data_IF_574653464801
#
_entry.id   IF_574653464801
#
_cell.length_a   1.000
_cell.length_b   1.000
_cell.length_c   1.000
_cell.angle_alpha   90.00
_cell.angle_beta   90.00
_cell.angle_gamma   90.00
#
_symmetry.space_group_name_H-M   'P 1'
#
loop_
_entity.id
_entity.type
_entity.pdbx_description
1 polymer ?
#
# COMPACT_ATOMS: atom_id res chain seq x y z
N UNK A 1 -15.70 -27.50 9.12
CA UNK A 1 -16.74 -26.28 10.03
C UNK A 1 -15.68 -24.76 10.70
N UNK A 2 -16.73 -23.69 10.31
CA UNK A 2 -15.88 -22.41 10.75
C UNK A 2 -15.81 -21.93 11.80
N UNK A 3 -15.12 -21.65 12.60
CA UNK A 3 -15.38 -21.48 13.85
C UNK A 3 -16.42 -20.51 14.51
N UNK A 4 -17.23 -19.82 13.65
CA UNK A 4 -18.47 -18.56 13.61
C UNK A 4 -17.40 -17.22 14.32
N UNK A 5 -16.07 -17.48 14.60
CA UNK A 5 -15.38 -16.31 15.55
C UNK A 5 -15.34 -14.71 14.33
N UNK A 6 -15.94 -13.98 15.13
CA UNK A 6 -15.80 -12.63 14.42
C UNK A 6 -14.80 -12.08 14.98
N UNK A 7 -13.77 -12.11 15.06
CA UNK A 7 -12.32 -11.27 15.49
C UNK A 7 -11.61 -9.98 14.56
N UNK A 8 -11.62 -8.96 15.02
CA UNK A 8 -11.24 -8.15 14.36
C UNK A 8 -9.67 -8.52 13.73
N UNK A 9 -9.43 -8.03 12.47
CA UNK A 9 -7.75 -8.15 12.18
C UNK A 9 -6.80 -7.96 13.49
N UNK A 10 -6.90 -7.16 13.46
CA UNK A 10 -5.66 -6.40 14.70
C UNK A 10 -6.17 -7.24 16.12
N UNK A 11 -6.59 -8.31 16.24
CA UNK A 11 -7.08 -9.49 17.32
C UNK A 11 -6.60 -10.58 17.03
N UNK A 12 -6.29 -10.53 15.57
CA UNK A 12 -5.29 -11.51 15.37
C UNK A 12 -4.46 -12.17 15.61
N UNK A 13 -3.90 -12.93 16.73
CA UNK A 13 -2.38 -13.71 17.16
C UNK A 13 -1.99 -15.00 16.50
N UNK A 14 -1.01 -14.66 15.88
CA UNK A 14 0.07 -16.15 15.74
C UNK A 14 -0.02 -16.83 16.99
N UNK A 15 0.22 -16.32 18.32
CA UNK A 15 -0.25 -17.19 19.42
C UNK A 15 -1.23 -16.84 20.48
N UNK A 16 -2.29 -17.34 19.78
CA UNK A 16 -3.80 -17.02 20.77
C UNK A 16 -3.72 -17.53 22.20
N UNK A 17 -4.23 -16.61 23.01
CA UNK A 17 -4.36 -16.89 24.24
C UNK A 17 -5.56 -17.96 24.73
N UNK A 18 -6.08 -18.36 25.87
CA UNK A 18 -7.41 -19.40 25.53
C UNK A 18 -8.42 -18.16 25.63
N UNK A 19 -8.31 -16.89 25.74
CA UNK A 19 -9.34 -16.20 25.73
C UNK A 19 -9.68 -15.69 24.43
N UNK A 20 -9.21 -15.75 23.34
CA UNK A 20 -9.05 -15.25 21.68
C UNK A 20 -10.45 -16.37 21.39
N UNK A 21 -10.48 -17.47 21.68
CA UNK A 21 -11.62 -18.51 21.48
C UNK A 21 -11.28 -19.42 20.11
N UNK A 22 -10.09 -19.11 19.56
CA UNK A 22 -9.36 -19.76 18.74
C UNK A 22 -8.02 -20.61 18.87
N UNK A 23 -7.53 -21.46 18.03
CA UNK A 23 -6.38 -21.79 18.20
C UNK A 23 -5.78 -21.96 16.67
N UNK A 24 -4.35 -22.04 16.59
CA UNK A 24 -3.94 -22.87 15.38
C UNK A 24 -3.55 -24.37 15.39
N UNK A 25 -4.54 -24.81 14.53
CA UNK A 25 -3.77 -26.25 13.89
C UNK A 25 -2.77 -26.12 12.74
N UNK A 26 -1.74 -26.67 12.67
CA UNK A 26 -0.39 -26.53 11.91
C UNK A 26 0.40 -28.15 11.59
N UNK A 27 0.76 -28.28 10.34
CA UNK A 27 1.68 -29.61 10.30
C UNK A 27 2.96 -29.06 10.49
N UNK A 28 3.60 -30.27 11.23
CA UNK A 28 5.04 -29.93 12.25
C UNK A 28 5.81 -29.06 11.23
N UNK A 29 6.08 -29.11 9.89
CA UNK A 29 6.88 -28.66 8.97
C UNK A 29 6.59 -27.16 9.10
N UNK A 30 5.60 -26.57 9.39
CA UNK A 30 4.77 -24.77 9.40
C UNK A 30 4.39 -24.40 10.67
N UNK A 31 5.04 -25.71 11.53
CA UNK A 31 4.35 -25.22 13.29
C UNK A 31 5.52 -23.97 13.59
N UNK A 32 6.81 -24.25 13.13
CA UNK A 32 7.62 -22.96 13.44
C UNK A 32 7.26 -21.48 12.65
N UNK A 33 6.07 -21.33 11.54
CA UNK A 33 5.79 -19.88 11.48
C UNK A 33 4.92 -19.42 12.54
N UNK A 34 4.13 -20.30 12.92
CA UNK A 34 3.51 -19.25 14.19
C UNK A 34 4.16 -18.90 15.34
N UNK A 35 6.02 -19.82 16.00
CA UNK A 35 6.64 -19.47 16.96
C UNK A 35 7.26 -18.18 16.65
N UNK A 36 7.19 -17.26 15.68
CA UNK A 36 7.35 -16.07 15.40
C UNK A 36 6.72 -14.62 15.72
N UNK A 37 7.31 -13.44 16.58
CA UNK A 37 6.24 -12.42 16.45
C UNK A 37 6.52 -11.92 15.56
N UNK A 38 4.62 -11.26 14.94
CA UNK A 38 4.50 -10.36 14.02
C UNK A 38 4.93 -9.07 14.23
N UNK A 39 5.76 -8.66 15.21
CA UNK A 39 5.90 -7.46 14.88
C UNK A 39 7.61 -7.54 14.64
N UNK A 40 8.79 -8.52 14.66
CA UNK A 40 9.33 -8.54 13.75
C UNK A 40 9.75 -9.95 13.06
N UNK A 41 8.66 -9.93 12.01
CA UNK A 41 8.57 -11.24 10.63
C UNK A 41 9.36 -10.56 9.46
N UNK A 42 9.80 -11.22 8.63
CA UNK A 42 10.34 -10.52 7.53
C UNK A 42 8.85 -10.53 6.25
N UNK A 43 9.28 -10.08 5.36
CA UNK A 43 8.32 -9.87 4.19
C UNK A 43 7.88 -11.63 3.92
N UNK A 44 8.89 -11.97 4.04
CA UNK A 44 8.93 -13.37 3.75
C UNK A 44 8.23 -14.19 4.08
N UNK A 45 8.18 -14.52 5.70
CA UNK A 45 7.78 -14.98 6.56
C UNK A 45 5.98 -14.74 6.40
N UNK A 46 5.49 -13.23 5.79
CA UNK A 46 4.13 -13.33 6.15
C UNK A 46 4.14 -13.81 4.61
N UNK A 47 4.62 -14.14 3.70
CA UNK A 47 3.69 -14.31 2.31
C UNK A 47 3.71 -15.73 2.81
N UNK A 48 4.77 -16.55 3.52
CA UNK A 48 4.52 -17.90 3.55
C UNK A 48 3.34 -18.29 4.57
N UNK A 49 3.04 -17.51 5.71
CA UNK A 49 1.83 -17.45 6.11
C UNK A 49 0.67 -17.36 6.03
N UNK A 50 0.17 -16.32 4.83
CA UNK A 50 -0.67 -16.42 3.63
C UNK A 50 -0.73 -17.43 3.46
N UNK A 51 0.14 -18.25 2.41
CA UNK A 51 0.23 -19.51 1.30
C UNK A 51 -0.23 -20.57 2.19
N UNK A 52 0.21 -20.88 3.93
CA UNK A 52 -0.26 -21.78 4.36
C UNK A 52 -1.46 -21.18 4.95
N UNK A 53 -2.24 -20.57 4.83
CA UNK A 53 -3.63 -20.43 5.56
C UNK A 53 -4.54 -21.01 4.89
N UNK A 54 -5.66 -21.94 5.37
CA UNK A 54 -6.62 -22.99 4.64
C UNK A 54 -6.08 -24.12 3.83
N UNK A 55 -4.60 -24.07 3.83
CA UNK A 55 -4.17 -25.54 3.38
C UNK A 55 -3.02 -26.31 4.39
N UNK A 56 -2.44 -25.53 5.62
CA UNK A 56 -1.85 -26.08 6.23
C UNK A 56 -1.61 -25.60 7.62
N UNK A 57 -2.37 -24.45 7.86
CA UNK A 57 -2.58 -23.62 8.66
C UNK A 57 -3.82 -23.06 8.76
N UNK A 58 -4.74 -23.59 10.15
CA UNK A 58 -6.35 -23.26 10.06
C UNK A 58 -6.19 -22.89 11.57
N UNK A 59 -7.67 -22.05 11.50
CA UNK A 59 -7.60 -21.70 12.94
C UNK A 59 -8.95 -22.52 13.90
N UNK A 60 -8.86 -23.44 14.56
CA UNK A 60 -9.50 -24.78 15.16
C UNK A 60 -10.27 -24.22 16.78
N UNK A 61 -10.95 -24.69 16.68
CA UNK A 61 -11.36 -24.27 18.25
C UNK A 61 -10.62 -25.14 19.47
N UNK A 62 -10.50 -24.33 20.96
CA UNK A 62 -9.24 -25.05 21.50
C UNK A 62 -10.03 -26.68 22.18
N UNK A 63 -11.53 -26.72 21.78
CA UNK A 63 -11.72 -28.03 22.10
C UNK A 63 -11.46 -29.34 21.38
N UNK A 64 -11.45 -28.77 20.07
CA UNK A 64 -11.08 -29.84 19.08
C UNK A 64 -9.67 -30.45 19.48
N UNK A 65 -8.65 -29.33 20.21
CA UNK A 65 -7.06 -30.08 20.38
C UNK A 65 -7.15 -30.80 22.06
N UNK A 66 -8.02 -31.39 22.49
CA UNK A 66 -8.47 -31.87 24.02
C UNK A 66 -9.26 -33.24 23.90
N UNK A 67 -9.69 -33.28 22.34
CA UNK A 67 -9.91 -34.70 21.84
C UNK A 67 -8.99 -35.93 21.42
N UNK A 68 -8.36 -36.71 22.25
CA UNK A 68 -7.51 -37.79 21.74
C UNK A 68 -8.54 -38.21 21.24
N UNK A 69 -8.82 -38.41 19.79
CA UNK A 69 -10.13 -39.39 18.82
C UNK A 69 -10.23 -40.39 19.28
N UNK A 70 -10.82 -41.08 19.96
CA UNK A 70 -10.77 -42.58 20.29
C UNK A 70 -12.35 -42.75 20.13
N UNK A 71 -12.29 -43.71 18.52
CA UNK A 71 -13.33 -44.80 18.45
C UNK A 71 -13.90 -43.23 17.15
N UNK A 72 -13.84 -43.99 15.97
CA UNK A 72 -14.65 -44.60 14.65
C UNK A 72 -14.46 -44.99 13.55
N UNK A 73 -13.61 -46.22 13.03
CA UNK A 73 -13.72 -46.65 11.96
C UNK A 73 -13.07 -46.53 10.93
N UNK A 74 -12.38 -47.18 10.58
CA UNK A 74 -11.60 -48.18 9.36
C UNK A 74 -10.52 -47.25 7.84
N UNK A 75 -9.72 -47.47 7.56
CA UNK A 75 -9.11 -47.95 6.45
C UNK A 75 -8.45 -46.41 5.66
N UNK A 76 -6.50 -47.03 6.71
CA UNK A 76 -5.67 -46.90 5.32
C UNK A 76 -5.43 -45.53 4.62
N UNK A 77 -4.12 -45.11 5.04
CA UNK A 77 -3.39 -43.86 4.17
C UNK A 77 -3.02 -42.84 4.92
N UNK A 78 -1.43 -43.23 5.52
CA UNK A 78 -0.13 -42.03 5.58
C UNK A 78 0.06 -41.08 6.45
N UNK A 79 0.56 -40.99 7.27
CA UNK A 79 1.43 -39.65 8.18
C UNK A 79 0.74 -39.17 8.78
N UNK A 80 0.27 -39.86 9.99
CA UNK A 80 0.25 -38.75 11.44
C UNK A 80 1.77 -38.53 12.17
N UNK A 81 1.16 -36.91 11.34
CA UNK A 81 1.88 -35.76 11.87
C UNK A 81 1.42 -35.43 13.25
N UNK A 82 2.46 -35.42 14.09
CA UNK A 82 2.19 -35.24 15.94
C UNK A 82 1.75 -33.62 15.63
N UNK A 83 0.44 -33.57 16.06
CA UNK A 83 0.02 -32.36 16.15
C UNK A 83 0.19 -31.41 17.17
N UNK A 84 1.34 -30.67 17.20
CA UNK A 84 1.75 -30.12 18.65
C UNK A 84 0.89 -28.85 18.66
N UNK A 85 0.36 -28.79 19.67
CA UNK A 85 -0.44 -27.64 20.56
C UNK A 85 0.78 -26.50 21.04
N UNK A 86 0.58 -25.34 20.62
CA UNK A 86 1.24 -24.65 21.24
C UNK A 86 0.22 -23.51 22.16
N UNK A 87 0.37 -23.12 23.22
CA UNK A 87 -0.36 -22.20 23.88
C UNK A 87 -1.05 -22.48 25.45
N UNK A 88 -0.50 -23.98 25.75
CA UNK A 88 -1.24 -24.26 27.01
C UNK A 88 -0.33 -23.51 28.21
N UNK A 89 -1.05 -22.06 29.05
CA UNK A 89 -0.93 -22.16 30.14
C UNK A 89 -1.91 -22.16 31.30
N UNK A 90 -2.05 -22.89 32.08
CA UNK A 90 -3.08 -23.16 32.57
C UNK A 90 -3.21 -22.24 33.89
N UNK A 91 -4.16 -20.83 33.78
CA UNK A 91 -4.57 -20.69 34.89
C UNK A 91 -6.60 -20.26 35.31
N UNK A 92 -7.21 -20.93 35.88
CA UNK A 92 -8.25 -21.22 36.42
C UNK A 92 -9.03 -19.75 36.36
N UNK A 93 -10.00 -18.94 35.76
CA UNK A 93 -10.94 -18.14 36.18
C UNK A 93 -12.48 -18.44 35.44
N UNK A 94 -13.32 -18.40 36.20
CA UNK A 94 -14.28 -18.11 35.77
C UNK A 94 -14.92 -16.52 34.94
N UNK A 95 -15.48 -16.71 34.22
CA UNK A 95 -17.38 -16.40 33.72
C UNK A 95 -17.94 -16.79 32.80
N UNK A 96 -18.60 -18.23 33.13
CA UNK A 96 -20.12 -18.33 32.54
C UNK A 96 -20.60 -16.61 31.93
N UNK A 97 -20.71 -16.35 30.78
CA UNK A 97 -21.95 -15.32 30.50
C UNK A 97 -22.55 -16.00 28.66
N UNK A 98 -22.56 -16.99 28.73
CA UNK A 98 -23.27 -17.91 27.90
C UNK A 98 -24.77 -18.72 28.26
N UNK A 99 -25.61 -17.73 28.74
CA UNK A 99 -26.96 -18.62 28.81
C UNK A 99 -27.86 -17.06 29.65
N UNK A 100 -28.51 -16.53 28.82
CA UNK A 100 -29.80 -16.36 28.91
C UNK A 100 -30.14 -14.86 28.15
N UNK A 101 -29.77 -14.52 27.14
CA UNK A 101 -30.27 -13.27 26.11
C UNK A 101 -31.92 -13.78 25.62
N UNK A 102 -32.67 -13.24 25.64
CA UNK A 102 -34.00 -13.94 25.17
C UNK A 102 -33.79 -13.58 23.69
N UNK A 103 -34.71 -14.10 22.83
CA UNK A 103 -34.59 -13.72 21.38
C UNK A 103 -35.08 -12.22 21.33
N UNK A 104 -36.16 -11.52 21.72
CA UNK A 104 -36.50 -10.54 21.58
C UNK A 104 -35.09 -8.81 21.73
N UNK A 105 -34.54 -9.77 23.24
CA UNK A 105 -32.95 -8.59 23.37
C UNK A 105 -32.29 -8.69 22.40
N UNK A 106 -31.73 -10.43 21.41
CA UNK A 106 -31.10 -10.08 20.25
C UNK A 106 -31.64 -9.80 19.27
N UNK A 107 -32.64 -9.71 19.15
CA UNK A 107 -33.18 -8.90 17.74
C UNK A 107 -33.21 -7.27 18.10
N UNK A 108 -33.49 -6.98 19.33
CA UNK A 108 -33.23 -5.19 19.37
C UNK A 108 -31.67 -4.76 19.42
N UNK A 109 -30.60 -5.76 20.01
CA UNK A 109 -29.31 -5.43 19.93
C UNK A 109 -28.72 -5.45 18.33
N UNK A 110 -29.38 -6.49 17.32
CA UNK A 110 -29.17 -6.28 16.07
C UNK A 110 -29.78 -5.10 15.10
N UNK A 111 -30.99 -5.07 15.41
CA UNK A 111 -31.32 -3.57 15.26
C UNK A 111 -31.01 -2.44 15.58
N UNK A 112 -30.01 -2.83 16.69
CA UNK A 112 -29.19 -0.74 17.17
C UNK A 112 -27.76 -1.17 15.97
N UNK A 113 -26.68 -2.30 16.04
CA UNK A 113 -25.91 -2.61 15.33
C UNK A 113 -26.58 -2.33 13.79
N UNK A 114 -27.41 -2.66 13.78
CA UNK A 114 -27.77 -2.21 11.92
C UNK A 114 -27.90 -1.22 11.91
N UNK A 115 -28.38 -0.07 12.41
CA UNK A 115 -28.39 1.28 12.54
C UNK A 115 -27.27 2.15 12.73
N UNK A 116 -26.72 1.85 13.54
CA UNK A 116 -25.31 2.20 13.99
C UNK A 116 -23.97 2.28 12.59
N UNK A 117 -23.86 0.56 11.96
CA UNK A 117 -23.56 0.82 10.95
C UNK A 117 -23.93 1.33 10.08
N UNK A 118 -25.56 1.57 9.57
CA UNK A 118 -25.89 2.48 8.53
C UNK A 118 -25.36 3.56 8.92
N UNK A 119 -25.30 4.22 9.84
CA UNK A 119 -25.26 5.61 10.06
C UNK A 119 -23.81 5.99 10.24
N UNK A 120 -22.56 4.77 10.16
CA UNK A 120 -21.29 5.04 9.38
C UNK A 120 -20.90 4.71 8.31
N UNK A 121 -21.95 3.28 7.48
CA UNK A 121 -21.94 4.01 6.10
C UNK A 121 -22.20 5.04 5.64
N UNK A 122 -23.33 5.63 5.84
CA UNK A 122 -23.21 7.24 5.27
C UNK A 122 -22.25 8.08 5.57
N UNK A 123 -21.71 8.56 7.50
CA UNK A 123 -21.04 9.25 7.26
C UNK A 123 -19.18 9.29 6.62
N UNK A 124 -19.13 7.77 6.01
CA UNK A 124 -17.69 7.44 5.35
C UNK A 124 -18.20 7.60 3.65
N UNK A 125 -19.49 7.45 3.27
CA UNK A 125 -19.70 8.01 1.65
C UNK A 125 -19.45 9.19 2.02
N UNK A 126 -20.31 10.00 2.82
CA UNK A 126 -19.64 11.51 2.73
C UNK A 126 -17.91 12.01 2.80
N UNK A 127 -17.83 11.35 3.41
CA UNK A 127 -15.88 11.51 3.71
C UNK A 127 -15.62 11.37 2.30
N UNK A 128 -15.88 9.85 1.57
CA UNK A 128 -15.19 9.59 0.41
C UNK A 128 -16.02 10.40 -0.80
N UNK A 129 -16.80 11.63 -0.81
CA UNK A 129 -17.15 11.99 -1.75
C UNK A 129 -16.63 13.11 -1.80
N UNK A 130 -16.63 13.80 -0.43
CA UNK A 130 -15.43 14.92 0.05
C UNK A 130 -14.43 14.82 -0.89
N UNK A 131 -13.38 13.81 -0.18
CA UNK A 131 -11.79 13.39 -0.82
C UNK A 131 -11.90 13.12 -1.97
N UNK A 132 -12.65 12.93 -2.49
CA UNK A 132 -13.07 12.63 -4.17
C UNK A 132 -13.57 13.64 -4.74
N UNK A 133 -14.08 14.97 -4.26
CA UNK A 133 -13.96 16.17 -5.11
C UNK A 133 -12.78 17.10 -4.55
N UNK A 134 -12.29 17.39 -3.56
CA UNK A 134 -10.44 17.32 -3.42
C UNK A 134 -9.57 17.13 -4.43
N UNK A 135 -9.26 16.00 -4.22
CA UNK A 135 -8.90 15.20 -5.48
C UNK A 135 -9.07 15.53 -6.80
N UNK A 136 -10.44 15.89 -7.05
CA UNK A 136 -10.86 16.12 -8.72
C UNK A 136 -10.21 17.84 -9.38
N UNK A 137 -9.87 18.30 -7.57
CA UNK A 137 -9.76 19.36 -7.82
C UNK A 137 -8.48 20.00 -7.97
N UNK A 138 -7.71 19.01 -7.28
CA UNK A 138 -5.84 18.98 -7.04
C UNK A 138 -5.58 18.52 -8.15
N UNK A 139 -6.12 17.25 -9.20
CA UNK A 139 -5.75 17.06 -10.13
C UNK A 139 -6.43 18.10 -11.36
N UNK A 140 -6.91 18.69 -11.12
CA UNK A 140 -7.05 19.98 -12.35
C UNK A 140 -6.23 21.40 -11.83
N UNK A 141 -5.50 21.72 -10.80
CA UNK A 141 -5.06 22.16 -10.31
C UNK A 141 -3.45 21.76 -10.91
N UNK A 142 -2.96 20.64 -11.05
CA UNK A 142 -1.83 19.85 -11.64
C UNK A 142 -2.06 20.21 -13.14
N UNK A 143 -2.98 19.71 -13.76
CA UNK A 143 -3.04 19.88 -14.88
C UNK A 143 -2.76 21.48 -15.74
N UNK A 144 -3.66 21.90 -15.05
CA UNK A 144 -3.44 23.57 -14.87
C UNK A 144 -1.88 24.36 -15.27
N UNK A 145 -1.34 23.86 -13.92
CA UNK A 145 0.31 24.31 -14.09
C UNK A 145 1.10 23.30 -15.06
N UNK A 146 0.52 22.23 -15.11
CA UNK A 146 1.75 21.35 -16.27
C UNK A 146 1.20 22.25 -17.81
N UNK A 147 -0.14 22.90 -17.77
CA UNK A 147 -0.07 23.53 -19.33
C UNK A 147 0.89 24.74 -19.35
N UNK A 148 0.86 25.45 -18.08
CA UNK A 148 1.57 26.94 -17.98
C UNK A 148 2.84 26.74 -17.97
N UNK A 149 3.56 25.72 -17.44
CA UNK A 149 4.62 25.07 -17.64
C UNK A 149 5.15 24.68 -19.27
N UNK A 150 4.56 24.10 -19.93
CA UNK A 150 4.72 23.78 -21.11
C UNK A 150 4.79 25.55 -21.84
N UNK A 151 3.76 26.18 -21.82
CA UNK A 151 3.60 27.42 -22.71
C UNK A 151 5.01 28.12 -22.17
N UNK A 152 5.27 28.39 -21.06
CA UNK A 152 7.01 28.48 -20.48
C UNK A 152 8.10 28.02 -21.36
N UNK A 153 7.92 27.27 -21.57
CA UNK A 153 9.19 26.58 -22.04
C UNK A 153 9.33 26.60 -23.56
N UNK A 154 7.77 26.58 -23.63
CA UNK A 154 7.87 26.88 -25.66
C UNK A 154 8.34 28.49 -25.42
N UNK A 155 7.91 29.45 -25.07
CA UNK A 155 8.13 30.91 -25.28
C UNK A 155 9.57 30.67 -24.64
N UNK A 156 10.26 30.07 -23.73
CA UNK A 156 12.10 30.33 -23.26
C UNK A 156 12.80 29.41 -24.24
N UNK A 157 12.20 28.79 -25.39
CA UNK A 157 12.91 28.13 -25.98
C UNK A 157 13.13 28.72 -27.54
N UNK A 158 11.75 29.65 -27.76
CA UNK A 158 11.57 30.70 -29.18
C UNK A 158 12.60 31.63 -28.39
N UNK A 159 12.81 32.58 -27.10
CA UNK A 159 13.60 33.82 -27.09
C UNK A 159 15.13 33.18 -26.82
N UNK A 160 15.43 31.71 -26.63
CA UNK A 160 16.39 31.20 -27.11
C UNK A 160 17.13 30.90 -28.19
N UNK A 161 16.18 31.13 -29.38
CA UNK A 161 16.91 30.59 -30.90
C UNK A 161 16.68 32.36 -31.24
N UNK A 162 16.17 33.09 -30.90
CA UNK A 162 16.21 34.21 -31.52
C UNK A 162 17.35 35.36 -31.18
N UNK A 163 18.24 34.57 -29.78
CA UNK A 163 18.96 35.34 -29.08
C UNK A 163 20.21 34.77 -29.88
N UNK A 164 20.11 33.47 -30.45
CA UNK A 164 20.79 32.71 -31.07
C UNK A 164 21.25 33.41 -32.52
N UNK A 165 20.16 33.37 -33.36
CA UNK A 165 20.30 34.21 -34.37
C UNK A 165 20.86 35.33 -34.46
N UNK A 166 19.88 36.10 -33.39
CA UNK A 166 20.98 37.65 -33.52
C UNK A 166 22.79 37.71 -32.58
N UNK A 167 22.62 37.12 -32.65
CA UNK A 167 24.66 36.95 -32.26
C UNK A 167 24.85 36.55 -33.15
N UNK A 168 24.46 35.22 -33.89
CA UNK A 168 25.26 34.88 -35.67
C UNK A 168 25.24 35.93 -36.36
N UNK A 169 23.88 36.60 -36.51
CA UNK A 169 23.68 38.20 -37.13
C UNK A 169 25.02 39.52 -36.63
N UNK A 170 24.79 39.27 -35.54
CA UNK A 170 25.84 40.21 -34.94
C UNK A 170 27.38 39.75 -35.43
N UNK A 171 27.81 38.52 -34.85
CA UNK A 171 28.88 38.10 -35.28
C UNK A 171 29.47 38.50 -37.15
N UNK A 172 28.59 38.09 -37.80
CA UNK A 172 28.83 38.29 -39.47
C UNK A 172 28.93 39.60 -39.63
N UNK A 173 28.13 40.66 -39.12
CA UNK A 173 28.15 42.16 -39.31
C UNK A 173 29.56 42.57 -38.83
N UNK A 174 29.72 42.22 -37.38
CA UNK A 174 31.20 42.60 -36.74
C UNK A 174 32.47 41.98 -38.07
N UNK A 175 32.54 40.54 -38.65
CA UNK A 175 33.51 39.91 -39.41
C UNK A 175 33.39 41.11 -40.83
N UNK A 176 32.51 40.86 -41.04
CA UNK A 176 32.28 41.99 -42.48
C UNK A 176 32.79 43.46 -42.17
N UNK A 177 32.53 44.20 -41.11
CA UNK A 177 33.16 45.69 -40.47
C UNK A 177 34.80 45.27 -40.46
N UNK A 178 35.34 44.23 -39.96
CA UNK A 178 36.97 44.18 -39.38
C UNK A 178 37.36 43.73 -40.90
N UNK A 179 37.36 43.56 -41.54
CA UNK A 179 37.59 43.01 -42.94
C UNK A 179 37.50 44.74 -43.94
N UNK A 180 36.38 45.36 -43.59
CA UNK A 180 36.31 46.34 -44.25
C UNK A 180 37.89 47.59 -43.70
N UNK A 181 37.77 47.17 -42.38
CA UNK A 181 38.96 48.19 -41.48
C UNK A 181 40.44 47.49 -42.01
N UNK A 182 40.54 46.43 -42.29
CA UNK A 182 41.90 45.81 -42.29
C UNK A 182 41.89 46.66 -44.40
N UNK A 183 40.88 46.77 -44.90
CA UNK A 183 41.19 46.68 -46.40
C UNK A 183 41.29 48.30 -46.50
N UNK A 184 41.01 48.93 -45.70
CA UNK A 184 41.22 50.70 -45.40
C UNK A 184 42.61 50.80 -45.28
N UNK A 185 42.92 50.07 -44.27
CA UNK A 185 44.60 50.10 -43.97
C UNK A 185 45.31 49.72 -44.67
N UNK A 186 45.23 49.02 -45.70
CA UNK A 186 46.27 48.40 -47.11
C UNK A 186 46.38 48.71 -48.60
N UNK A 187 45.29 49.80 -48.19
CA UNK A 187 45.25 50.85 -49.27
C UNK A 187 45.89 52.02 -49.48
N UNK A 188 47.21 51.70 -49.60
CA UNK A 188 48.23 53.20 -50.25
C UNK A 188 47.51 54.98 -50.55
N UNK A 189 47.54 55.91 -49.72
CA UNK A 189 46.76 56.87 -50.57
C UNK A 189 47.27 56.81 -51.87
N UNK A 190 46.33 57.40 -52.71
CA UNK A 190 47.06 57.75 -54.40
C UNK A 190 48.32 58.81 -54.28
N UNK A 191 49.44 58.46 -54.77
CA UNK A 191 50.56 59.71 -55.01
C UNK A 191 49.54 60.66 -55.88
N UNK A 192 49.82 61.58 -55.31
CA UNK A 192 50.01 62.95 -56.09
C UNK A 192 51.06 62.92 -56.75
N UNK A 193 50.97 63.15 -57.81
CA UNK A 193 51.94 63.74 -58.98
C UNK A 193 51.06 64.66 -59.66
N UNK A 194 51.57 65.50 -58.99
CA UNK A 194 51.26 66.84 -60.28
C UNK A 194 52.89 67.45 -61.12
N UNK A 195 52.40 68.02 -62.47
CA UNK A 195 53.37 67.96 -63.21
C UNK A 195 54.35 68.95 -63.59
#
# INVERSE_FOLDING_TARGET
>A
DRLGLTIAPSQIRLRPAAEDGYAWSATEANAWMLQSNLSNGTVGLYRAICEALGQSLEAVTPQVLQEPRSSRGASAGEEAGELLIYGMNIQQAHCRDHENESFTGTIRRLERESRDLSAELDRTQVRLEEVSSERRQCQAKIRHFQEELERSQILASQLRSELAELRAGTMEAMQVLQKHQHHEREVPGPHEDEP
#
